data_IF_761301778000
#
_entry.id   IF_761301778000
#
_cell.length_a   1.000
_cell.length_b   1.000
_cell.length_c   1.000
_cell.angle_alpha   90.00
_cell.angle_beta   90.00
_cell.angle_gamma   90.00
#
_symmetry.space_group_name_H-M   'P 1'
#
loop_
_entity.id
_entity.type
_entity.pdbx_description
1 polymer ?
#
# COMPACT_ATOMS: atom_id res chain seq x y z
N UNK A 1 -25.16 23.99 -18.92
CA UNK A 1 -25.37 22.55 -19.85
C UNK A 1 -26.68 21.49 -18.94
N UNK A 2 -27.03 21.18 -20.17
CA UNK A 2 -28.00 20.16 -19.50
C UNK A 2 -27.63 18.70 -19.60
N UNK A 3 -28.48 18.40 -18.52
CA UNK A 3 -27.67 16.68 -17.55
C UNK A 3 -28.36 15.61 -17.85
N UNK A 4 -29.44 15.80 -18.56
CA UNK A 4 -30.87 14.78 -18.55
C UNK A 4 -31.14 14.15 -19.30
N UNK A 5 -29.83 13.56 -20.34
CA UNK A 5 -30.31 12.16 -21.07
C UNK A 5 -29.27 11.23 -20.49
N UNK A 6 -29.70 10.40 -20.24
CA UNK A 6 -28.81 8.99 -19.93
C UNK A 6 -28.69 8.31 -21.73
N UNK A 7 -27.59 8.22 -22.09
CA UNK A 7 -27.65 7.86 -23.79
C UNK A 7 -27.50 6.59 -23.41
N UNK A 8 -28.21 5.59 -24.22
CA UNK A 8 -28.00 4.47 -24.32
C UNK A 8 -26.79 3.86 -24.81
N UNK A 9 -25.37 3.37 -23.98
CA UNK A 9 -24.47 3.07 -24.71
C UNK A 9 -24.48 1.65 -25.38
N UNK A 10 -23.99 1.63 -26.60
CA UNK A 10 -24.22 -0.28 -27.57
C UNK A 10 -22.60 -0.88 -26.01
N UNK A 11 -23.43 -1.75 -25.36
CA UNK A 11 -22.05 -2.81 -24.84
C UNK A 11 -21.75 -3.78 -25.94
N UNK A 12 -20.68 -4.56 -25.25
CA UNK A 12 -19.77 -5.44 -25.94
C UNK A 12 -20.36 -6.91 -25.61
N UNK A 13 -21.51 -7.21 -24.73
CA UNK A 13 -21.77 -8.48 -24.68
C UNK A 13 -22.91 -8.93 -25.92
N UNK A 14 -22.70 -10.37 -26.27
CA UNK A 14 -23.81 -11.09 -27.07
C UNK A 14 -24.96 -10.93 -26.18
N UNK A 15 -26.08 -11.18 -26.74
CA UNK A 15 -27.70 -11.70 -26.87
C UNK A 15 -27.64 -12.67 -25.89
N UNK A 16 -26.33 -13.90 -26.08
CA UNK A 16 -26.57 -15.09 -25.30
C UNK A 16 -25.77 -15.07 -23.68
N UNK A 17 -24.73 -14.12 -23.94
CA UNK A 17 -24.37 -13.83 -22.83
C UNK A 17 -24.99 -12.47 -21.88
N UNK A 18 -25.85 -12.18 -22.37
CA UNK A 18 -27.23 -11.15 -21.74
C UNK A 18 -28.27 -11.71 -20.78
N UNK A 19 -28.66 -13.05 -21.49
CA UNK A 19 -29.75 -14.29 -21.11
C UNK A 19 -28.83 -15.09 -20.03
N UNK A 20 -27.37 -15.44 -20.11
CA UNK A 20 -26.77 -15.84 -19.22
C UNK A 20 -26.65 -15.22 -18.10
N UNK A 21 -26.51 -14.06 -17.65
CA UNK A 21 -26.58 -13.30 -16.68
C UNK A 21 -27.67 -12.42 -16.42
N UNK A 22 -28.55 -12.96 -16.98
CA UNK A 22 -30.34 -12.66 -16.65
C UNK A 22 -30.81 -13.93 -16.27
N UNK A 23 -30.73 -15.09 -16.33
CA UNK A 23 -31.05 -16.37 -15.96
C UNK A 23 -30.72 -16.47 -14.43
N UNK A 24 -29.39 -15.34 -14.22
CA UNK A 24 -28.61 -15.64 -12.60
C UNK A 24 -29.59 -14.32 -11.56
N UNK A 25 -30.81 -13.92 -12.10
CA UNK A 25 -31.39 -12.84 -11.93
C UNK A 25 -32.98 -13.38 -11.74
N UNK A 26 -33.14 -14.31 -12.88
CA UNK A 26 -34.97 -14.40 -12.87
C UNK A 26 -35.35 -15.03 -11.53
N UNK A 27 -34.82 -15.55 -10.43
CA UNK A 27 -35.48 -15.78 -9.13
C UNK A 27 -35.59 -14.20 -8.79
N UNK A 28 -35.71 -13.46 -8.64
CA UNK A 28 -35.94 -11.69 -8.26
C UNK A 28 -37.04 -11.62 -8.63
N UNK A 29 -37.73 -12.42 -9.63
CA UNK A 29 -38.95 -11.53 -11.20
C UNK A 29 -40.42 -11.76 -9.47
N UNK A 30 -40.28 -12.43 -8.87
CA UNK A 30 -41.59 -12.77 -7.79
C UNK A 30 -42.07 -11.39 -7.21
N UNK A 31 -42.88 -10.34 -7.68
CA UNK A 31 -43.59 -9.53 -6.95
C UNK A 31 -42.88 -8.11 -6.00
N UNK A 32 -42.21 -7.74 -6.79
CA UNK A 32 -41.65 -6.04 -6.30
C UNK A 32 -42.33 -5.03 -7.18
N UNK A 33 -42.56 -4.25 -6.42
CA UNK A 33 -43.59 -2.74 -6.59
C UNK A 33 -42.61 -1.62 -6.10
N UNK A 34 -43.15 -0.40 -6.95
CA UNK A 34 -42.10 0.83 -6.86
C UNK A 34 -41.63 1.22 -5.29
N UNK A 35 -42.65 0.86 -4.39
CA UNK A 35 -41.87 1.04 -3.29
C UNK A 35 -40.80 0.24 -2.27
N UNK A 36 -41.20 -1.22 -3.01
CA UNK A 36 -39.53 -1.89 -3.02
C UNK A 36 -38.44 -1.46 -3.39
N UNK A 37 -38.08 -0.67 -4.03
CA UNK A 37 -37.34 -0.06 -5.94
C UNK A 37 -36.07 0.47 -4.64
N UNK A 38 -36.48 1.38 -3.85
CA UNK A 38 -35.41 2.03 -3.08
C UNK A 38 -35.30 1.30 -2.28
N UNK A 39 -35.32 0.61 -1.70
CA UNK A 39 -35.11 -0.72 -0.59
C UNK A 39 -33.76 -1.30 -1.76
N UNK A 40 -34.34 -2.46 -2.70
CA UNK A 40 -33.67 -3.48 -3.24
C UNK A 40 -32.56 -3.36 -4.59
N UNK A 41 -33.45 -1.62 -5.50
CA UNK A 41 -32.67 -1.29 -6.26
C UNK A 41 -31.29 -0.65 -6.33
N UNK A 42 -30.56 -0.29 -5.02
CA UNK A 42 -28.99 -0.80 -5.25
C UNK A 42 -28.32 -1.38 -4.94
N UNK A 43 -28.79 -2.60 -4.24
CA UNK A 43 -28.51 -3.55 -4.35
C UNK A 43 -28.40 -4.74 -5.79
N UNK A 44 -29.51 -4.31 -6.30
CA UNK A 44 -29.37 -4.87 -7.87
C UNK A 44 -28.83 -4.26 -8.40
N UNK A 45 -28.45 -3.12 -8.77
CA UNK A 45 -27.33 -2.47 -9.46
C UNK A 45 -26.37 -2.85 -9.33
N UNK A 46 -26.06 -3.48 -8.02
CA UNK A 46 -24.34 -3.50 -7.05
C UNK A 46 -24.16 -4.74 -7.95
N UNK A 47 -25.33 -5.86 -8.10
CA UNK A 47 -24.87 -7.08 -8.52
C UNK A 47 -25.16 -7.30 -10.28
N UNK A 48 -25.61 -6.48 -10.57
CA UNK A 48 -25.52 -6.06 -12.52
C UNK A 48 -24.24 -6.23 -12.64
N UNK A 49 -23.58 -4.52 -11.93
CA UNK A 49 -22.73 -4.17 -12.08
C UNK A 49 -20.94 -5.18 -12.09
N UNK A 50 -21.57 -5.90 -10.91
CA UNK A 50 -20.43 -7.27 -10.56
C UNK A 50 -20.33 -8.37 -11.91
N UNK A 51 -21.15 -8.82 -12.44
CA UNK A 51 -21.55 -9.30 -13.55
C UNK A 51 -20.95 -8.51 -14.75
N UNK A 52 -20.49 -7.90 -14.81
CA UNK A 52 -19.97 -7.38 -15.76
C UNK A 52 -18.02 -7.27 -15.60
N UNK A 53 -17.99 -7.42 -14.38
CA UNK A 53 -16.33 -7.44 -13.76
C UNK A 53 -15.66 -6.12 -14.12
N UNK A 54 -14.48 -6.37 -14.89
CA UNK A 54 -13.63 -5.48 -15.29
C UNK A 54 -14.11 -4.59 -16.00
N UNK A 55 -15.29 -4.95 -17.07
CA UNK A 55 -15.79 -3.99 -17.93
C UNK A 55 -16.75 -3.05 -17.07
N UNK A 56 -17.08 -3.11 -16.15
CA UNK A 56 -17.89 -1.77 -15.74
C UNK A 56 -16.59 -0.28 -15.01
N UNK A 57 -17.10 0.57 -15.69
CA UNK A 57 -16.49 1.57 -15.23
C UNK A 57 -16.10 2.54 -13.80
N UNK A 58 -17.21 1.83 -12.74
CA UNK A 58 -17.67 2.47 -11.43
C UNK A 58 -16.45 1.66 -10.56
N UNK A 59 -15.55 2.54 -9.62
CA UNK A 59 -14.62 2.46 -9.35
C UNK A 59 -14.75 2.00 -7.69
N UNK A 60 -15.13 1.32 -7.14
CA UNK A 60 -15.78 0.99 -5.85
C UNK A 60 -17.25 1.62 -5.86
N UNK A 61 -18.45 0.54 -6.41
CA UNK A 61 -20.06 0.77 -6.38
C UNK A 61 -20.68 0.55 -4.82
N UNK A 62 -21.69 0.80 -4.83
CA UNK A 62 -22.08 1.26 -3.04
C UNK A 62 -23.86 1.34 -3.32
N UNK A 63 -24.21 0.83 -1.95
CA UNK A 63 -25.66 0.98 -1.53
C UNK A 63 -26.17 2.51 -0.92
N UNK A 64 -25.49 3.47 -0.58
CA UNK A 64 -25.56 4.51 -0.81
C UNK A 64 -25.44 5.83 -1.80
N UNK A 65 -24.69 5.01 -2.76
CA UNK A 65 -24.00 6.02 -3.99
C UNK A 65 -25.50 5.45 -5.37
N UNK A 66 -26.02 4.29 -5.04
CA UNK A 66 -26.71 3.80 -5.71
C UNK A 66 -28.18 4.24 -5.11
N UNK A 67 -28.09 4.39 -4.27
CA UNK A 67 -29.73 5.05 -3.34
C UNK A 67 -29.49 6.20 -3.66
N UNK A 68 -29.38 6.90 -3.72
CA UNK A 68 -28.92 8.57 -3.55
C UNK A 68 -28.81 8.25 -5.23
N UNK A 69 -28.53 7.87 -6.67
CA UNK A 69 -28.66 7.89 -7.77
C UNK A 69 -29.95 7.14 -8.59
N UNK A 70 -30.44 6.33 -7.94
CA UNK A 70 -31.75 5.62 -7.93
C UNK A 70 -32.66 7.38 -7.36
N UNK A 71 -32.61 7.87 -6.62
CA UNK A 71 -33.74 8.90 -5.75
C UNK A 71 -33.21 10.07 -7.02
N UNK A 72 -31.52 10.31 -7.40
CA UNK A 72 -31.98 11.71 -7.55
C UNK A 72 -32.06 11.53 -9.67
N UNK A 73 -32.34 10.05 -10.20
CA UNK A 73 -33.01 10.04 -11.68
C UNK A 73 -33.52 9.09 -11.72
N UNK A 74 -35.00 9.41 -11.71
CA UNK A 74 -36.07 8.69 -11.89
C UNK A 74 -35.96 7.78 -13.44
N UNK A 75 -35.45 8.27 -14.19
CA UNK A 75 -35.34 7.32 -15.65
C UNK A 75 -34.40 5.99 -15.27
N UNK A 76 -33.47 6.07 -14.02
CA UNK A 76 -32.98 5.06 -13.85
C UNK A 76 -33.91 3.44 -13.45
N UNK A 77 -34.49 4.82 -12.32
CA UNK A 77 -35.88 3.57 -11.38
C UNK A 77 -36.63 2.77 -12.28
N UNK A 78 -37.06 3.42 -13.09
CA UNK A 78 -38.09 3.23 -14.53
C UNK A 78 -37.27 2.15 -15.54
N UNK A 79 -36.22 2.24 -15.49
CA UNK A 79 -35.79 1.50 -16.01
C UNK A 79 -35.61 -0.30 -15.68
N UNK A 80 -35.07 -0.10 -14.31
CA UNK A 80 -34.83 -1.18 -13.22
C UNK A 80 -36.40 -2.33 -13.53
N UNK A 81 -37.43 -1.34 -13.03
CA UNK A 81 -38.79 -1.67 -12.94
C UNK A 81 -39.14 -2.56 -14.31
N UNK A 82 -39.04 -1.88 -15.50
CA UNK A 82 -39.01 -2.49 -16.50
C UNK A 82 -38.56 -3.80 -16.70
N UNK A 83 -36.99 -3.97 -16.45
CA UNK A 83 -36.32 -5.07 -16.39
C UNK A 83 -36.54 -6.07 -15.45
N UNK A 84 -36.98 -6.11 -14.52
CA UNK A 84 -37.70 -6.58 -13.38
C UNK A 84 -39.03 -7.05 -13.55
N UNK A 85 -40.01 -6.43 -14.44
CA UNK A 85 -41.28 -6.87 -14.91
C UNK A 85 -40.90 -8.03 -16.03
N UNK A 86 -39.76 -8.04 -17.22
CA UNK A 86 -39.69 -8.31 -18.04
C UNK A 86 -38.49 -9.60 -18.15
N UNK A 87 -37.92 -9.57 -16.97
CA UNK A 87 -36.64 -11.01 -16.76
C UNK A 87 -35.63 -10.22 -17.64
N UNK A 88 -35.52 -9.60 -17.73
CA UNK A 88 -34.54 -8.59 -18.94
C UNK A 88 -33.30 -7.72 -18.49
N UNK A 89 -32.11 -7.46 -17.94
CA UNK A 89 -31.51 -6.24 -17.56
C UNK A 89 -30.49 -6.15 -18.59
N UNK A 90 -30.48 -6.39 -19.62
CA UNK A 90 -29.72 -5.82 -20.86
C UNK A 90 -29.38 -4.21 -20.83
N UNK A 91 -31.21 -3.77 -21.06
CA UNK A 91 -31.24 -2.19 -20.71
C UNK A 91 -30.41 -1.12 -19.67
N UNK A 92 -30.54 -2.21 -18.47
CA UNK A 92 -29.32 -1.35 -17.41
C UNK A 92 -28.21 -1.94 -17.61
N UNK A 93 -27.92 -3.06 -18.39
CA UNK A 93 -26.27 -3.31 -18.46
C UNK A 93 -25.61 -2.24 -19.84
N UNK A 94 -26.79 -1.75 -20.55
CA UNK A 94 -26.32 -0.90 -21.44
C UNK A 94 -25.72 0.53 -20.93
N UNK A 95 -27.01 0.98 -20.07
CA UNK A 95 -26.75 2.20 -19.05
C UNK A 95 -25.65 2.07 -17.88
N UNK A 96 -25.07 1.00 -17.72
CA UNK A 96 -23.99 0.46 -16.67
C UNK A 96 -22.66 1.56 -17.33
N UNK A 97 -22.38 1.71 -18.48
CA UNK A 97 -21.24 2.71 -18.94
C UNK A 97 -21.53 3.93 -18.32
N UNK A 98 -21.25 4.20 -16.73
CA UNK A 98 -21.30 5.45 -16.12
C UNK A 98 -19.98 5.90 -16.23
N UNK A 99 -19.15 5.81 -16.93
CA UNK A 99 -18.23 7.00 -17.32
C UNK A 99 -18.82 8.61 -17.28
N UNK A 100 -17.72 9.14 -16.54
CA UNK A 100 -17.90 10.26 -15.52
C UNK A 100 -17.68 10.59 -14.46
N UNK A 101 -19.46 10.09 -13.55
CA UNK A 101 -19.54 11.17 -12.35
C UNK A 101 -20.18 10.13 -10.90
N UNK A 102 -19.34 10.25 -9.95
CA UNK A 102 -19.37 10.16 -8.59
C UNK A 102 -19.30 8.16 -8.03
N UNK A 103 -19.60 8.34 -6.48
CA UNK A 103 -19.38 7.07 -5.96
C UNK A 103 -19.82 7.55 -4.55
N UNK A 104 -19.36 7.04 -3.23
CA UNK A 104 -18.99 5.33 -2.57
C UNK A 104 -20.08 4.98 -1.57
N UNK A 105 -19.59 3.34 -0.84
CA UNK A 105 -19.87 3.00 0.09
C UNK A 105 -20.88 1.70 0.30
N UNK A 106 -20.81 0.98 0.96
CA UNK A 106 -20.99 -0.75 0.40
C UNK A 106 -21.97 -1.56 1.38
N UNK A 107 -22.77 -2.59 1.33
CA UNK A 107 -23.20 -3.60 2.63
C UNK A 107 -23.64 -5.28 1.57
N UNK A 108 -23.85 -6.09 2.53
CA UNK A 108 -22.90 -6.64 3.61
C UNK A 108 -23.28 -7.99 3.63
N UNK A 109 -24.61 -8.77 3.41
CA UNK A 109 -25.15 -9.83 4.48
C UNK A 109 -25.67 -11.17 4.27
N UNK A 110 -24.66 -11.17 3.27
CA UNK A 110 -25.10 -13.13 2.48
C UNK A 110 -23.90 -14.48 2.99
N UNK A 111 -22.60 -13.33 3.41
CA UNK A 111 -21.37 -14.15 3.86
C UNK A 111 -21.50 -14.81 4.93
N UNK A 112 -22.69 -13.99 5.67
CA UNK A 112 -22.57 -14.72 7.14
C UNK A 112 -22.94 -16.28 7.41
N UNK A 113 -23.70 -16.71 6.69
CA UNK A 113 -24.27 -18.09 6.84
C UNK A 113 -23.81 -19.05 6.11
N UNK A 114 -22.76 -18.61 5.10
CA UNK A 114 -21.76 -20.07 5.05
C UNK A 114 -20.67 -20.16 6.18
N UNK A 115 -20.10 -19.09 6.66
CA UNK A 115 -18.66 -18.67 7.80
C UNK A 115 -19.22 -19.93 8.96
N UNK A 116 -20.53 -20.39 9.01
CA UNK A 116 -20.43 -21.48 10.40
C UNK A 116 -20.67 -22.64 10.67
N UNK A 117 -20.02 -23.13 9.79
CA UNK A 117 -19.45 -24.42 9.81
C UNK A 117 -18.38 -25.17 9.64
N UNK A 118 -17.03 -24.06 9.26
CA UNK A 118 -15.82 -24.73 9.75
C UNK A 118 -15.26 -23.70 10.87
N UNK A 119 -14.63 -24.74 11.67
CA UNK A 119 -13.44 -23.94 12.72
C UNK A 119 -11.88 -23.33 12.49
N UNK A 120 -11.91 -21.79 12.27
CA UNK A 120 -11.04 -21.12 12.10
C UNK A 120 -11.26 -19.48 12.43
N UNK A 121 -11.74 -19.33 12.87
CA UNK A 121 -11.76 -17.27 12.38
C UNK A 121 -10.78 -17.38 11.94
N UNK A 122 -10.18 -16.16 10.59
CA UNK A 122 -9.09 -15.84 10.60
C UNK A 122 -9.35 -14.55 11.35
N UNK A 123 -7.94 -14.07 11.75
CA UNK A 123 -7.88 -13.23 12.36
C UNK A 123 -8.33 -11.34 12.58
N UNK A 124 -8.14 -11.46 11.12
CA UNK A 124 -9.37 -10.05 11.14
C UNK A 124 -10.53 -10.30 11.67
N UNK A 125 -11.48 -10.88 11.70
CA UNK A 125 -12.87 -10.77 12.10
C UNK A 125 -12.97 -10.74 13.48
N UNK A 126 -11.89 -10.93 14.30
CA UNK A 126 -11.75 -10.69 16.06
C UNK A 126 -11.97 -8.95 16.38
N UNK A 127 -11.31 -8.39 14.97
CA UNK A 127 -11.23 -6.64 15.31
C UNK A 127 -12.43 -6.06 14.69
N UNK A 128 -13.56 -5.64 15.84
CA UNK A 128 -14.50 -5.03 14.75
C UNK A 128 -13.80 -3.56 14.34
N UNK A 129 -14.95 -2.97 13.46
CA UNK A 129 -15.01 -1.34 12.59
C UNK A 129 -13.61 -0.98 13.00
N UNK A 130 -12.87 -0.75 14.21
CA UNK A 130 -11.85 -0.62 14.59
C UNK A 130 -10.65 -0.33 12.87
N UNK A 131 -10.36 0.22 11.84
CA UNK A 131 -9.34 0.29 11.15
C UNK A 131 -8.02 -0.47 11.59
N UNK A 132 -8.02 0.16 13.09
CA UNK A 132 -6.35 -0.31 13.74
C UNK A 132 -6.57 -1.92 13.55
N UNK A 133 -7.31 -2.38 13.88
CA UNK A 133 -6.78 -4.21 13.86
C UNK A 133 -6.80 -5.27 12.57
N UNK A 134 -7.38 -4.31 11.35
CA UNK A 134 -7.08 -4.35 9.88
C UNK A 134 -5.68 -4.00 9.90
N UNK A 135 -5.47 -3.00 10.21
CA UNK A 135 -3.92 -2.61 9.61
C UNK A 135 -2.83 -3.32 10.87
N UNK A 136 -3.27 -3.62 11.77
CA UNK A 136 -2.26 -4.33 12.67
C UNK A 136 -1.75 -5.48 12.11
N UNK A 137 -2.76 -6.43 11.96
CA UNK A 137 -3.10 -7.62 10.71
C UNK A 137 -2.40 -7.93 9.42
N UNK A 138 -2.52 -6.92 8.88
CA UNK A 138 -2.09 -6.57 7.09
C UNK A 138 -0.68 -6.18 7.75
N UNK A 139 -0.39 -5.91 8.75
CA UNK A 139 1.15 -5.92 9.02
C UNK A 139 1.97 -7.08 9.69
N UNK A 140 0.99 -7.95 10.47
CA UNK A 140 1.50 -9.04 11.08
C UNK A 140 1.57 -10.22 10.66
N UNK A 141 0.58 -10.76 10.08
CA UNK A 141 0.40 -11.83 9.31
C UNK A 141 1.46 -12.00 7.88
N UNK A 142 1.37 -13.61 7.81
CA UNK A 142 1.90 -13.44 6.61
C UNK A 142 1.91 -13.00 5.11
N UNK A 143 2.41 -12.70 4.59
CA UNK A 143 2.48 -11.72 3.09
C UNK A 143 2.44 -12.63 1.96
N UNK A 144 1.43 -12.41 1.10
CA UNK A 144 0.78 -12.56 -0.06
C UNK A 144 1.36 -12.46 -1.20
N UNK A 145 1.43 -13.26 -2.10
CA UNK A 145 2.02 -13.07 -3.43
C UNK A 145 3.41 -12.59 -3.40
N UNK A 146 4.53 -12.84 -4.33
CA UNK A 146 5.45 -12.14 -4.67
C UNK A 146 5.88 -10.58 -5.41
N UNK A 147 4.64 -9.74 -5.10
CA UNK A 147 5.33 -8.44 -5.47
C UNK A 147 6.64 -7.78 -4.69
N UNK A 148 7.05 -7.85 -3.59
CA UNK A 148 8.38 -7.69 -3.02
C UNK A 148 9.65 -7.98 -4.40
N UNK A 149 9.52 -9.59 -4.82
CA UNK A 149 10.51 -9.92 -5.68
C UNK A 149 10.24 -9.37 -7.34
N UNK A 150 9.51 -8.70 -7.66
CA UNK A 150 9.09 -8.04 -8.33
C UNK A 150 9.51 -6.96 -8.46
N UNK A 151 8.94 -5.85 -7.50
CA UNK A 151 9.84 -5.07 -6.97
C UNK A 151 11.32 -4.50 -7.15
N UNK A 152 12.17 -5.47 -6.86
CA UNK A 152 13.60 -6.05 -6.66
C UNK A 152 13.91 -5.95 -7.68
N UNK A 153 13.49 -6.97 -8.36
CA UNK A 153 14.02 -7.39 -9.70
C UNK A 153 13.93 -6.25 -10.62
N UNK A 154 12.89 -5.46 -10.98
CA UNK A 154 12.26 -4.44 -10.93
C UNK A 154 13.36 -3.33 -11.14
N UNK A 155 13.97 -2.91 -9.39
CA UNK A 155 15.15 -2.03 -9.18
C UNK A 155 16.67 -2.63 -9.70
N UNK A 156 16.79 -3.94 -9.43
CA UNK A 156 18.07 -4.37 -10.24
C UNK A 156 17.97 -4.61 -11.63
N UNK A 157 16.76 -4.29 -12.17
CA UNK A 157 16.94 -3.71 -14.01
C UNK A 157 17.00 -2.49 -13.85
N UNK A 158 16.52 -1.64 -13.23
CA UNK A 158 17.18 -0.24 -13.36
C UNK A 158 18.68 0.25 -13.88
N UNK A 159 18.90 1.47 -14.44
CA UNK A 159 20.30 1.83 -14.98
C UNK A 159 20.43 2.62 -13.86
N UNK A 160 22.14 2.61 -13.93
CA UNK A 160 22.90 3.04 -12.96
C UNK A 160 23.56 3.98 -13.18
N UNK A 161 23.65 4.54 -14.85
CA UNK A 161 24.39 5.38 -15.27
C UNK A 161 24.61 6.69 -14.53
N UNK A 162 23.15 7.15 -14.02
CA UNK A 162 23.46 8.42 -13.27
C UNK A 162 22.83 8.49 -11.43
N UNK A 163 23.18 9.01 -10.71
CA UNK A 163 22.92 8.90 -9.49
C UNK A 163 21.47 8.66 -8.99
N UNK A 164 20.97 9.58 -9.88
CA UNK A 164 19.21 9.45 -9.23
C UNK A 164 18.21 8.24 -10.33
N UNK A 165 19.08 7.27 -10.95
CA UNK A 165 18.58 6.63 -11.94
C UNK A 165 17.58 5.10 -10.81
N UNK A 166 18.29 4.89 -9.95
CA UNK A 166 17.83 4.23 -9.19
C UNK A 166 16.55 4.73 -7.31
N UNK A 167 16.28 5.74 -7.89
CA UNK A 167 15.20 6.19 -7.37
C UNK A 167 13.67 6.04 -7.50
N UNK A 168 13.08 5.18 -6.75
CA UNK A 168 11.81 4.54 -7.23
C UNK A 168 10.66 5.32 -6.19
N UNK A 169 9.40 5.88 -6.43
CA UNK A 169 8.56 6.64 -6.10
C UNK A 169 7.30 5.89 -6.28
N UNK A 170 6.49 5.30 -4.95
CA UNK A 170 5.71 4.75 -4.96
C UNK A 170 4.31 5.37 -4.66
N UNK A 171 3.88 5.40 -5.89
CA UNK A 171 2.53 6.76 -5.71
C UNK A 171 1.06 5.47 -5.86
N UNK A 172 0.34 5.47 -4.55
CA UNK A 172 -0.68 4.95 -4.31
C UNK A 172 -1.36 5.02 -3.17
N UNK A 173 -2.91 5.10 -3.52
CA UNK A 173 -4.11 5.56 -2.16
C UNK A 173 -2.83 4.78 -1.09
N UNK A 174 -3.95 5.36 0.27
CA UNK A 174 -3.78 4.28 1.24
C UNK A 174 -3.92 3.41 1.71
N UNK A 175 -3.59 2.24 2.36
CA UNK A 175 -4.27 0.66 2.37
C UNK A 175 -3.76 0.03 1.70
N UNK A 176 -2.98 0.23 0.56
CA UNK A 176 -2.91 -0.69 -0.64
C UNK A 176 -1.42 -1.79 -0.64
N UNK A 177 -1.08 -1.79 0.80
CA UNK A 177 0.02 -2.65 1.23
C UNK A 177 1.21 -2.42 0.79
N UNK A 178 1.57 -0.98 0.24
CA UNK A 178 2.85 -0.41 -0.58
C UNK A 178 3.84 -0.77 0.86
N UNK A 179 3.58 0.03 1.73
CA UNK A 179 4.51 -0.13 3.27
C UNK A 179 5.14 -1.35 3.54
N UNK A 180 3.69 -2.18 3.64
CA UNK A 180 4.58 -3.89 3.61
C UNK A 180 5.52 -4.20 2.35
N UNK A 181 4.91 -4.25 1.66
CA UNK A 181 5.21 -5.02 0.01
C UNK A 181 7.12 -4.33 0.25
N UNK A 182 7.19 -2.67 0.80
CA UNK A 182 8.59 -2.76 0.99
C UNK A 182 9.48 -3.46 1.96
N UNK A 183 8.55 -3.51 3.00
CA UNK A 183 8.83 -4.31 4.52
C UNK A 183 9.88 -5.73 3.95
N UNK A 184 8.88 -6.35 3.13
CA UNK A 184 9.27 -7.82 2.63
C UNK A 184 10.29 -7.37 1.93
N UNK A 185 10.45 -6.85 0.91
CA UNK A 185 11.67 -6.47 0.23
C UNK A 185 12.52 -5.99 1.20
N UNK A 186 12.56 -5.77 2.43
CA UNK A 186 13.77 -5.17 3.00
C UNK A 186 14.73 -6.70 3.62
N UNK A 187 13.73 -8.03 3.60
CA UNK A 187 14.01 -8.75 4.14
C UNK A 187 15.45 -9.70 2.66
N UNK A 188 15.31 -9.14 1.86
CA UNK A 188 15.87 -9.55 0.67
C UNK A 188 16.78 -8.49 0.16
N UNK A 189 17.30 -7.69 0.29
CA UNK A 189 18.29 -7.05 -0.05
C UNK A 189 17.97 -5.70 1.71
N UNK A 190 19.50 -5.53 1.78
CA UNK A 190 20.20 -5.10 3.20
C UNK A 190 19.41 -3.42 2.69
N UNK A 191 18.79 -3.11 3.82
CA UNK A 191 17.78 -2.45 3.84
C UNK A 191 17.71 -1.05 5.08
N UNK A 192 17.96 0.25 5.32
CA UNK A 192 17.71 0.94 6.65
C UNK A 192 17.00 1.85 6.61
N UNK A 193 15.62 1.19 6.97
CA UNK A 193 14.32 1.63 6.70
C UNK A 193 14.17 2.84 7.52
N UNK A 194 13.52 4.10 7.23
CA UNK A 194 12.84 4.93 8.37
C UNK A 194 11.93 5.45 7.65
N UNK A 195 10.78 6.14 8.62
CA UNK A 195 9.33 7.05 8.27
C UNK A 195 9.14 8.09 8.62
N UNK A 196 9.06 9.15 8.30
CA UNK A 196 8.75 10.30 8.35
C UNK A 196 7.61 11.03 8.20
N UNK A 197 6.87 10.21 8.64
CA UNK A 197 5.43 10.50 8.66
C UNK A 197 5.18 11.24 9.82
N UNK A 198 4.34 12.57 9.58
CA UNK A 198 3.92 13.44 10.59
C UNK A 198 3.48 12.60 11.54
N UNK A 199 3.70 12.65 13.50
CA UNK A 199 3.40 12.14 14.52
C UNK A 199 2.17 12.90 14.77
N UNK A 200 0.64 12.34 14.64
CA UNK A 200 -0.56 13.35 14.48
C UNK A 200 -1.78 11.87 15.65
N UNK A 201 -2.47 12.21 15.87
CA UNK A 201 -3.54 11.17 16.62
C UNK A 201 -3.97 10.38 15.50
N UNK A 202 -3.97 10.27 14.42
CA UNK A 202 -4.61 9.84 12.94
C UNK A 202 -3.22 8.66 12.29
N UNK A 203 -1.93 9.20 13.11
CA UNK A 203 -0.85 8.75 12.20
C UNK A 203 -0.71 7.21 13.56
N UNK A 204 -1.10 7.37 14.80
CA UNK A 204 -0.80 6.15 15.83
C UNK A 204 -1.80 4.83 15.21
N UNK A 205 -2.98 5.11 14.07
CA UNK A 205 -3.06 3.69 13.93
C UNK A 205 -2.93 3.45 11.83
N UNK A 206 -1.35 3.79 11.84
CA UNK A 206 -0.66 3.61 10.42
C UNK A 206 0.30 2.98 10.34
N UNK A 207 0.68 1.91 10.28
CA UNK A 207 1.98 1.07 9.71
C UNK A 207 2.93 1.31 8.53
N UNK A 208 4.22 0.93 8.99
CA UNK A 208 4.61 0.72 10.38
C UNK A 208 4.60 2.13 11.00
N UNK A 209 4.87 2.02 11.99
CA UNK A 209 5.14 3.42 12.56
C UNK A 209 5.98 4.43 12.30
N UNK A 210 5.68 5.95 12.75
CA UNK A 210 6.62 6.69 12.42
C UNK A 210 7.68 7.05 13.27
N UNK A 211 8.99 7.31 13.05
CA UNK A 211 10.36 7.35 13.45
C UNK A 211 10.84 8.86 13.93
N UNK A 212 9.86 9.16 15.02
CA UNK A 212 9.92 10.38 15.59
C UNK A 212 10.62 11.42 15.89
N UNK A 213 12.02 10.58 16.34
CA UNK A 213 13.35 11.22 16.33
C UNK A 213 14.06 11.52 15.02
N UNK A 214 13.47 10.90 13.48
CA UNK A 214 14.12 11.75 12.61
C UNK A 214 13.41 12.17 11.89
N UNK A 215 11.90 12.29 12.03
CA UNK A 215 10.89 13.11 11.64
C UNK A 215 11.12 14.63 12.30
N UNK A 216 11.75 14.60 13.69
CA UNK A 216 11.94 15.72 14.32
C UNK A 216 13.40 16.56 13.69
N UNK A 217 14.61 15.63 13.27
CA UNK A 217 15.65 16.03 13.10
C UNK A 217 15.50 16.42 11.44
N UNK A 218 15.01 15.88 10.84
CA UNK A 218 14.74 16.03 9.08
C UNK A 218 13.77 17.37 8.84
N UNK A 219 12.41 16.78 9.20
CA UNK A 219 10.95 17.27 8.64
C UNK A 219 10.96 18.76 9.72
N UNK A 220 10.42 18.25 11.27
CA UNK A 220 10.35 19.57 12.29
C UNK A 220 11.88 20.82 12.14
N UNK A 221 11.98 21.58 11.36
CA UNK A 221 13.51 22.51 11.09
C UNK A 221 12.66 23.52 11.04
N UNK A 222 13.24 24.50 11.85
CA UNK A 222 13.04 26.17 10.97
C UNK A 222 14.15 26.57 10.04
N UNK A 223 14.42 25.22 9.24
CA UNK A 223 15.69 25.80 8.40
C UNK A 223 14.73 26.62 7.17
N UNK A 224 15.04 27.73 6.90
CA UNK A 224 14.77 28.80 5.49
C UNK A 224 15.00 28.85 4.54
N UNK A 225 16.81 28.03 4.03
CA UNK A 225 17.53 27.86 3.15
C UNK A 225 17.91 26.13 2.34
N UNK A 226 17.40 26.23 1.11
CA UNK A 226 18.03 24.40 1.18
C UNK A 226 19.04 24.49 1.13
N UNK A 227 20.31 24.52 1.46
CA UNK A 227 22.02 24.52 1.48
C UNK A 227 21.73 24.25 2.71
N UNK A 228 21.07 24.96 4.20
CA UNK A 228 20.86 24.44 5.16
C UNK A 228 20.24 23.25 5.57
N UNK A 229 19.32 22.56 4.76
CA UNK A 229 18.40 21.57 4.51
C UNK A 229 19.38 20.33 4.40
N UNK A 230 20.56 20.53 3.19
CA UNK A 230 21.34 19.49 2.61
C UNK A 230 22.48 19.44 3.48
N UNK A 231 22.62 20.45 3.98
CA UNK A 231 23.86 20.08 5.19
C UNK A 231 23.19 19.24 6.44
N UNK A 232 21.97 19.62 6.88
CA UNK A 232 21.35 18.68 8.10
C UNK A 232 20.97 17.43 7.50
N UNK A 233 20.67 17.06 6.56
CA UNK A 233 20.56 15.98 5.32
C UNK A 233 21.87 14.82 5.59
N UNK A 234 23.02 15.92 5.00
CA UNK A 234 23.99 14.95 4.88
C UNK A 234 24.91 14.80 6.54
N UNK A 235 24.37 15.70 7.08
CA UNK A 235 24.87 15.30 8.91
C UNK A 235 23.90 14.01 9.76
N UNK A 236 22.78 13.66 9.04
CA UNK A 236 21.75 12.95 9.23
C UNK A 236 22.37 11.59 8.73
N UNK A 237 23.01 11.71 7.34
CA UNK A 237 23.27 10.44 6.70
C UNK A 237 24.59 9.74 6.83
N UNK A 238 25.39 10.65 7.29
CA UNK A 238 26.86 10.65 7.90
C UNK A 238 26.76 9.74 9.41
N UNK A 239 26.06 10.33 9.76
CA UNK A 239 25.86 9.65 11.60
C UNK A 239 25.25 8.41 11.79
N UNK A 240 24.02 8.28 10.70
CA UNK A 240 23.23 7.08 10.32
C UNK A 240 24.24 6.23 9.84
N UNK A 241 25.14 5.92 8.46
CA UNK A 241 25.93 4.84 8.08
C UNK A 241 27.21 4.57 8.99
N UNK A 242 27.74 5.43 9.87
CA UNK A 242 29.06 5.32 11.09
C UNK A 242 28.31 4.46 12.31
N UNK A 243 26.59 4.55 12.63
CA UNK A 243 25.92 4.15 13.48
C UNK A 243 25.98 2.78 13.01
N UNK A 244 25.02 2.78 11.78
CA UNK A 244 24.68 1.47 11.11
C UNK A 244 26.20 0.36 10.97
N UNK A 245 27.08 0.91 10.38
CA UNK A 245 28.24 0.29 10.36
C UNK A 245 28.56 -0.25 11.48
N UNK A 246 28.94 0.27 12.92
CA UNK A 246 29.54 -0.10 13.99
C UNK A 246 28.14 -1.20 14.26
N UNK A 247 26.83 -0.95 14.52
CA UNK A 247 26.15 -2.04 14.85
C UNK A 247 26.07 -3.39 13.67
N UNK A 248 26.62 -3.28 12.46
CA UNK A 248 26.90 -4.25 11.44
C UNK A 248 27.94 -4.91 12.28
N UNK A 249 28.88 -4.08 12.34
CA UNK A 249 30.15 -5.27 13.14
C UNK A 249 29.99 -5.62 14.21
N UNK A 250 29.12 -5.52 15.15
CA UNK A 250 28.85 -5.93 16.45
C UNK A 250 27.93 -6.94 16.29
N UNK A 251 26.46 -6.99 15.49
CA UNK A 251 25.59 -8.10 15.42
C UNK A 251 25.98 -9.46 14.48
N UNK A 252 26.99 -8.89 13.76
CA UNK A 252 27.62 -10.31 12.84
C UNK A 252 29.29 -10.14 12.83
N UNK A 253 29.73 -9.98 14.58
CA UNK A 253 30.95 -10.27 14.99
C UNK A 253 31.38 -11.74 14.83
N UNK A 254 32.37 -11.98 14.21
CA UNK A 254 32.47 -13.49 14.63
C UNK A 254 31.57 -14.52 13.67
N UNK A 255 30.78 -14.08 12.89
CA UNK A 255 30.08 -14.72 11.97
C UNK A 255 30.49 -14.64 10.03
N UNK A 256 30.25 -15.66 9.40
CA UNK A 256 30.01 -15.66 8.19
C UNK A 256 28.63 -16.04 7.41
N UNK A 257 28.43 -14.74 7.01
CA UNK A 257 26.90 -15.21 6.29
C UNK A 257 26.63 -15.86 5.02
N UNK A 258 26.57 -16.51 4.60
CA UNK A 258 25.99 -17.44 3.55
C UNK A 258 26.08 -16.47 2.12
N UNK A 259 24.79 -15.64 2.05
CA UNK A 259 24.41 -14.98 0.91
C UNK A 259 23.71 -13.51 1.74
N UNK A 260 23.91 -13.03 0.31
CA UNK A 260 23.35 -11.53 0.73
C UNK A 260 22.07 -10.99 1.35
N UNK A 261 21.06 -12.50 0.96
CA UNK A 261 19.63 -11.95 1.28
C UNK A 261 19.53 -13.01 2.84
N UNK A 262 20.53 -13.64 3.22
CA UNK A 262 20.55 -14.45 4.65
C UNK A 262 20.68 -12.72 5.61
N UNK A 263 22.14 -12.14 5.21
CA UNK A 263 22.21 -10.46 5.81
C UNK A 263 21.36 -10.01 5.84
N UNK A 264 20.67 -9.62 4.51
CA UNK A 264 19.36 -8.45 4.92
C UNK A 264 18.39 -9.11 5.98
N UNK A 265 18.34 -10.32 6.07
CA UNK A 265 16.82 -10.83 6.37
C UNK A 265 17.39 -10.98 7.89
N UNK A 266 18.24 -11.28 8.33
CA UNK A 266 19.18 -11.00 9.98
C UNK A 266 19.05 -9.68 10.55
N UNK A 267 19.63 -8.81 9.23
CA UNK A 267 19.60 -7.08 9.49
C UNK A 267 17.98 -7.00 9.81
N UNK A 268 17.11 -7.30 8.69
CA UNK A 268 15.78 -7.09 9.14
C UNK A 268 14.91 -7.32 11.03
N UNK A 269 15.39 -8.70 11.08
CA UNK A 269 15.09 -9.53 12.21
C UNK A 269 15.63 -8.75 13.18
N UNK A 270 16.88 -8.04 12.55
CA UNK A 270 17.48 -7.72 13.84
C UNK A 270 17.00 -5.63 14.51
N UNK A 271 16.52 -5.02 13.55
CA UNK A 271 16.02 -3.76 13.25
C UNK A 271 14.55 -3.88 13.48
N UNK A 272 13.79 -5.35 14.00
CA UNK A 272 12.24 -5.49 14.36
C UNK A 272 12.21 -6.33 15.31
N UNK A 273 13.62 -6.67 15.75
CA UNK A 273 13.45 -7.47 17.69
C UNK A 273 12.92 -6.47 18.42
N UNK A 274 12.08 -6.91 19.39
CA UNK A 274 11.50 -6.57 20.48
C UNK A 274 10.17 -4.88 19.76
N UNK A 275 9.61 -5.69 18.98
CA UNK A 275 8.72 -4.73 18.37
C UNK A 275 9.02 -3.55 17.62
N UNK A 276 10.38 -3.55 16.95
CA UNK A 276 11.16 -1.95 16.74
C UNK A 276 11.74 -1.37 17.68
N UNK A 277 11.68 -2.04 18.69
CA UNK A 277 12.45 -0.95 20.13
C UNK A 277 13.89 -0.60 19.46
N UNK A 278 14.88 -1.36 18.81
CA UNK A 278 16.08 -1.27 18.24
C UNK A 278 16.23 -0.21 17.55
N UNK A 279 15.10 -0.38 16.65
CA UNK A 279 14.88 0.65 15.44
C UNK A 279 15.03 2.46 16.25
N UNK A 280 13.79 2.30 17.09
CA UNK A 280 13.65 3.54 17.52
C UNK A 280 15.00 4.04 18.40
N UNK A 281 15.52 3.32 19.11
CA UNK A 281 17.23 3.34 19.64
C UNK A 281 18.36 3.83 18.72
N UNK A 282 18.29 3.11 17.73
CA UNK A 282 19.61 3.53 16.42
C UNK A 282 18.76 4.98 15.89
N UNK A 283 18.00 5.40 15.89
CA UNK A 283 17.50 6.63 15.20
C UNK A 283 17.85 7.70 16.06
N UNK A 284 17.78 7.54 17.56
CA UNK A 284 17.56 8.24 18.91
C UNK A 284 19.29 8.65 18.66
N UNK A 285 20.06 7.43 18.62
CA UNK A 285 21.37 7.42 18.82
C UNK A 285 22.29 8.62 17.53
N UNK A 286 21.88 8.37 16.64
CA UNK A 286 21.77 9.22 15.29
C UNK A 286 21.59 10.14 15.23
N UNK A 287 20.54 10.64 15.86
CA UNK A 287 19.59 12.25 15.89
C UNK A 287 20.32 13.03 17.01
N UNK A 288 21.06 12.53 18.24
CA UNK A 288 21.60 12.39 19.70
C UNK A 288 23.50 13.18 18.88
N UNK A 289 24.04 12.22 18.38
CA UNK A 289 25.34 12.66 17.43
C UNK A 289 25.12 14.14 16.43
N UNK A 290 23.79 14.20 15.91
CA UNK A 290 23.62 14.60 15.09
C UNK A 290 23.29 16.26 15.55
N UNK A 291 22.79 16.27 17.06
CA UNK A 291 22.45 17.48 18.00
C UNK A 291 23.69 17.71 18.63
N UNK A 292 24.93 16.97 18.32
CA UNK A 292 26.48 17.44 19.36
C UNK A 292 26.81 18.40 18.39
N UNK A 293 26.16 18.91 17.48
CA UNK A 293 26.89 19.70 16.50
C UNK A 293 28.29 19.40 15.84
N UNK A 294 29.07 20.27 14.99
CA UNK A 294 30.01 19.97 13.61
C UNK A 294 31.23 19.47 14.97
N UNK A 295 31.52 18.18 14.98
CA UNK A 295 33.01 18.21 15.51
C UNK A 295 33.83 18.79 13.88
N UNK A 296 35.69 18.66 14.32
CA UNK A 296 36.29 19.29 13.39
C UNK A 296 36.72 17.92 12.57
N UNK A 297 35.99 18.26 11.30
CA UNK A 297 35.61 17.41 10.07
C UNK A 297 34.51 17.09 9.50
N UNK A 298 33.62 18.04 10.15
CA UNK A 298 31.62 18.15 10.09
C UNK A 298 31.66 18.16 8.51
N UNK A 299 29.93 17.74 7.68
CA UNK A 299 30.41 17.97 6.47
C UNK A 299 29.52 19.23 5.92
N UNK A 300 30.14 20.01 4.75
CA UNK A 300 30.01 21.12 4.59
C UNK A 300 29.14 21.01 3.38
N UNK A 301 28.94 19.88 2.76
CA UNK A 301 28.63 19.27 1.71
C UNK A 301 28.02 17.62 1.55
N UNK A 302 27.28 17.59 0.59
CA UNK A 302 26.90 16.18 0.10
C UNK A 302 28.08 15.26 -0.11
N UNK A 303 28.87 15.70 -0.01
CA UNK A 303 30.78 14.64 -0.95
C UNK A 303 31.16 14.28 0.61
N UNK A 304 31.04 15.15 1.80
CA UNK A 304 31.50 14.50 3.02
C UNK A 304 31.00 13.33 3.96
N UNK A 305 29.60 12.84 3.26
CA UNK A 305 28.99 11.50 3.66
C UNK A 305 29.74 10.29 3.31
N UNK A 306 30.50 10.71 1.93
CA UNK A 306 31.11 9.26 1.17
C UNK A 306 31.69 8.51 2.05
N UNK A 307 32.76 9.23 2.86
CA UNK A 307 33.86 7.91 3.80
C UNK A 307 33.14 6.92 5.00
N UNK A 308 31.43 7.50 4.93
CA UNK A 308 30.71 7.03 6.11
C UNK A 308 30.04 5.61 5.53
N UNK A 309 29.69 6.06 4.41
CA UNK A 309 28.86 4.91 3.22
C UNK A 309 29.80 3.88 2.91
N UNK A 310 31.48 4.40 2.74
CA UNK A 310 32.43 3.75 2.21
C UNK A 310 32.98 2.35 3.36
N UNK A 311 33.04 3.02 4.54
CA UNK A 311 32.94 2.68 5.93
C UNK A 311 31.67 1.41 6.05
N UNK A 312 30.36 1.91 5.72
CA UNK A 312 29.37 0.93 6.16
C UNK A 312 29.59 -0.36 5.02
N UNK A 313 29.88 0.00 3.65
CA UNK A 313 30.40 -0.97 2.17
C UNK A 313 31.04 -2.03 3.10
N UNK A 314 32.06 -1.30 3.43
CA UNK A 314 33.20 -2.50 4.00
C UNK A 314 32.93 -2.89 4.86
N UNK A 315 32.69 -2.89 5.93
CA UNK A 315 31.67 -3.48 6.92
C UNK A 315 30.74 -4.75 6.62
N UNK A 316 29.70 -4.66 5.14
CA UNK A 316 28.96 -5.32 4.85
C UNK A 316 29.52 -6.29 3.83
N UNK A 317 30.62 -5.83 3.19
CA UNK A 317 31.61 -6.74 2.28
C UNK A 317 32.69 -7.91 2.87
N UNK A 318 32.94 -7.63 4.40
CA UNK A 318 33.45 -8.01 5.58
C UNK A 318 32.81 -9.62 6.07
N UNK A 319 31.44 -9.07 6.01
CA UNK A 319 30.77 -10.71 6.76
C UNK A 319 29.97 -11.41 5.38
N UNK A 320 29.68 -10.87 4.28
CA UNK A 320 29.12 -11.25 3.20
C UNK A 320 29.87 -10.54 2.33
N UNK A 321 30.56 -11.66 1.04
CA UNK A 321 31.08 -11.56 -0.34
C UNK A 321 30.31 -10.93 -1.44
N UNK A 322 29.94 -10.03 -1.02
CA UNK A 322 29.18 -9.37 -1.95
C UNK A 322 29.40 -9.04 -3.36
N UNK A 323 31.01 -9.44 -3.80
CA UNK A 323 31.80 -9.29 -5.24
C UNK A 323 31.78 -10.81 -5.29
N UNK A 324 31.45 -11.47 -5.12
CA UNK A 324 30.77 -13.30 -5.65
C UNK A 324 29.81 -12.93 -6.09
N UNK A 325 28.79 -11.87 -5.53
CA UNK A 325 27.55 -11.91 -6.33
C UNK A 325 27.15 -10.40 -7.38
N UNK A 326 28.30 -9.91 -8.03
CA UNK A 326 28.00 -9.14 -9.19
C UNK A 326 27.43 -9.49 -10.54
N UNK A 327 26.90 -11.13 -10.56
CA UNK A 327 26.04 -11.45 -11.93
C UNK A 327 24.52 -11.09 -11.36
N UNK A 328 24.22 -11.24 -9.79
CA UNK A 328 22.77 -11.64 -9.50
C UNK A 328 22.18 -10.59 -8.32
N UNK A 329 22.77 -9.84 -7.56
CA UNK A 329 22.66 -9.21 -6.56
C UNK A 329 23.66 -7.72 -6.28
N UNK A 330 23.68 -7.05 -7.38
CA UNK A 330 24.23 -5.85 -7.05
C UNK A 330 23.75 -5.10 -6.21
N UNK A 331 23.83 -4.59 -4.71
CA UNK A 331 23.43 -4.03 -4.01
C UNK A 331 22.81 -2.92 -4.18
N UNK A 332 21.30 -2.62 -3.95
CA UNK A 332 21.39 -0.96 -3.73
C UNK A 332 21.21 -0.88 -2.13
N UNK A 333 22.11 0.52 -2.82
CA UNK A 333 21.56 1.35 -1.41
C UNK A 333 21.13 2.75 -1.52
#
# INVERSE_FOLDING_TARGET
MNVDTLELVEDDFTEQEHKEMDVKLDWLSVQLTQATLTSIGPLLLLYIIDQLGDRAVTKHPSTEWFRWLIETRPNLGNTLLEALRNGSYSSVRRLSKYSSVFTPCICASRVIEILRKNEDEPPWRRFGPNRTGAAVLAWTCEYRGNYHQIMLNNINAMDRSTPLANSVALIQSSGTGKSRMVDEMAKLVFTIPFNVRLPDERSSRAYPPEDSAVWEYLCKSDVKKAEDGEVRAALFFQNLFSEVATEVEHVFSGRRIASPGELASEWWNHLTKLSGAFRDELYKRVVQECKKGPSQGSPRCSDDVRPTLDRLLAALYKFCDLRAVEDDVKVAL
#
